data_IF_909310849730
#
_entry.id   IF_909310849730
#
_cell.length_a   1.000
_cell.length_b   1.000
_cell.length_c   1.000
_cell.angle_alpha   90.00
_cell.angle_beta   90.00
_cell.angle_gamma   90.00
#
_symmetry.space_group_name_H-M   'P 1'
#
loop_
_entity.id
_entity.type
_entity.pdbx_description
1 polymer ?
#
# COMPACT_ATOMS: atom_id res chain seq x y z
N UNK A 1 15.85 -1.99 -1.04
CA UNK A 1 15.02 -1.91 -2.16
C UNK A 1 15.36 -4.13 -2.05
N UNK A 2 14.32 -4.45 -2.11
CA UNK A 2 14.45 -6.32 -1.63
C UNK A 2 14.49 -6.49 -3.55
N UNK A 3 15.70 -7.53 -3.48
CA UNK A 3 16.07 -8.20 -4.90
C UNK A 3 15.15 -9.42 -4.77
N UNK A 4 13.89 -9.35 -5.98
CA UNK A 4 13.62 -10.77 -6.26
C UNK A 4 14.18 -11.67 -6.81
N UNK A 5 15.58 -11.34 -7.15
CA UNK A 5 16.40 -12.86 -7.46
C UNK A 5 17.44 -13.28 -6.49
N UNK A 6 17.04 -12.66 -5.45
CA UNK A 6 18.28 -12.80 -4.26
C UNK A 6 19.80 -12.91 -3.99
N UNK A 7 20.12 -12.22 -4.93
CA UNK A 7 21.31 -11.71 -5.27
C UNK A 7 21.37 -10.54 -3.85
N UNK A 8 21.14 -9.41 -4.27
CA UNK A 8 21.00 -8.31 -2.94
C UNK A 8 20.33 -8.96 -1.91
N UNK A 9 20.10 -10.20 -0.86
CA UNK A 9 19.86 -9.63 0.74
C UNK A 9 21.16 -9.82 1.70
N UNK A 10 21.17 -8.27 2.08
CA UNK A 10 21.89 -8.25 3.07
C UNK A 10 22.54 -9.17 3.66
N UNK A 11 23.60 -9.79 4.24
CA UNK A 11 24.46 -10.45 5.17
C UNK A 11 24.41 -8.87 6.14
N UNK A 12 23.72 -9.50 7.35
CA UNK A 12 23.86 -8.08 8.67
C UNK A 12 22.82 -7.28 8.57
N UNK A 13 23.11 -5.89 9.24
CA UNK A 13 21.98 -4.85 9.69
C UNK A 13 22.81 -3.71 8.64
N UNK A 14 21.27 -3.97 7.35
CA UNK A 14 21.28 -2.98 6.39
C UNK A 14 20.46 -1.70 6.95
N UNK A 15 21.16 -0.51 7.02
CA UNK A 15 20.39 0.89 7.23
C UNK A 15 20.30 1.86 6.15
N UNK A 16 18.68 1.48 5.81
CA UNK A 16 18.55 2.62 4.57
C UNK A 16 18.92 3.71 5.15
N UNK A 17 19.81 4.49 4.08
CA UNK A 17 20.35 5.84 4.55
C UNK A 17 19.39 6.29 3.57
N UNK A 18 17.86 7.02 4.06
CA UNK A 18 17.30 7.89 3.25
C UNK A 18 17.58 9.28 3.03
N UNK A 19 18.72 9.62 3.10
CA UNK A 19 19.35 11.45 2.88
C UNK A 19 19.43 10.67 1.38
N UNK A 20 19.65 9.36 0.77
CA UNK A 20 20.34 9.70 -0.59
C UNK A 20 18.97 9.31 -1.55
N UNK A 21 17.97 10.01 -1.41
CA UNK A 21 16.52 9.99 -2.30
C UNK A 21 16.76 10.66 -3.29
N UNK A 22 17.78 12.00 -3.23
CA UNK A 22 17.87 12.93 -4.48
C UNK A 22 17.38 14.38 -3.81
N UNK A 23 16.81 14.99 -5.01
CA UNK A 23 16.67 16.46 -4.66
C UNK A 23 14.95 16.27 -4.58
N UNK A 24 14.30 17.35 -3.50
CA UNK A 24 12.96 17.45 -3.49
C UNK A 24 12.67 16.45 -2.14
N UNK A 25 13.67 16.08 -1.57
CA UNK A 25 13.95 15.19 -0.81
C UNK A 25 13.21 16.35 0.57
N UNK A 26 12.39 15.93 1.41
CA UNK A 26 12.04 16.52 2.87
C UNK A 26 12.74 15.68 4.13
N UNK A 27 13.92 16.53 5.10
CA UNK A 27 14.73 15.93 5.85
C UNK A 27 13.63 14.95 6.98
N UNK A 28 12.46 15.27 7.35
CA UNK A 28 11.38 14.52 8.00
C UNK A 28 10.36 14.07 7.90
N UNK A 29 10.00 13.51 7.92
CA UNK A 29 8.25 12.27 7.39
C UNK A 29 7.58 12.10 9.42
N UNK A 30 6.45 12.03 8.95
CA UNK A 30 5.36 11.88 10.27
C UNK A 30 5.26 10.28 10.21
N UNK A 31 5.26 9.95 12.17
CA UNK A 31 4.28 8.85 12.36
C UNK A 31 2.56 9.60 12.02
N UNK A 32 1.90 8.97 11.76
CA UNK A 32 0.65 8.96 11.57
C UNK A 32 -0.38 8.25 12.06
N UNK A 33 -1.44 8.67 12.33
CA UNK A 33 -2.62 7.09 12.70
C UNK A 33 -3.21 7.18 10.95
N UNK A 34 -2.96 6.04 10.64
CA UNK A 34 -3.26 5.80 9.11
C UNK A 34 -4.69 6.24 8.71
N UNK A 35 -6.17 6.19 9.48
CA UNK A 35 -7.12 6.55 9.38
C UNK A 35 -7.03 7.61 8.73
N UNK A 36 -6.66 8.74 9.54
CA UNK A 36 -6.68 10.26 9.59
C UNK A 36 -5.98 10.47 7.83
N UNK A 37 -4.53 9.70 7.98
CA UNK A 37 -4.11 9.83 6.97
C UNK A 37 -3.95 9.37 5.73
N UNK A 38 -5.08 8.63 5.07
CA UNK A 38 -5.63 7.69 4.24
C UNK A 38 -6.59 8.53 4.40
N UNK A 39 -7.51 9.41 4.97
CA UNK A 39 -8.46 9.59 5.06
C UNK A 39 -8.44 11.54 4.18
N UNK A 40 -7.05 11.66 4.58
CA UNK A 40 -6.42 13.28 4.26
C UNK A 40 -6.25 13.00 2.56
N UNK A 41 -5.85 11.88 1.97
CA UNK A 41 -5.21 11.68 0.67
C UNK A 41 -6.49 11.44 -0.07
N UNK A 42 -7.48 10.90 0.33
CA UNK A 42 -8.44 10.20 -0.53
C UNK A 42 -9.52 11.53 -0.95
N UNK A 43 -9.67 12.32 0.42
CA UNK A 43 -10.43 13.85 0.18
C UNK A 43 -9.57 14.92 -0.75
N UNK A 44 -8.43 14.69 -0.16
CA UNK A 44 -7.06 15.85 -1.43
C UNK A 44 -7.15 14.94 -2.93
N UNK A 45 -7.86 13.72 -3.17
CA UNK A 45 -7.87 13.41 -4.77
C UNK A 45 -9.21 13.35 -4.70
N UNK A 46 -10.65 13.34 -4.07
CA UNK A 46 -11.46 13.87 -4.47
C UNK A 46 -11.24 15.51 -5.25
N UNK A 47 -10.40 16.49 -4.08
CA UNK A 47 -10.52 18.37 -3.91
C UNK A 47 -9.90 18.12 -5.86
N UNK A 48 -9.06 17.26 -6.15
CA UNK A 48 -8.18 17.33 -7.55
C UNK A 48 -9.22 16.56 -8.38
N UNK A 49 -10.54 15.83 -8.26
CA UNK A 49 -11.12 16.57 -9.56
C UNK A 49 -11.27 14.35 -9.53
N UNK A 50 -10.93 13.79 -8.90
CA UNK A 50 -11.23 12.00 -8.47
C UNK A 50 -12.55 11.68 -8.23
N UNK A 51 -13.03 10.39 -8.84
CA UNK A 51 -14.09 9.91 -8.17
C UNK A 51 -13.83 9.01 -7.37
N UNK A 52 -14.53 9.10 -5.64
CA UNK A 52 -14.54 8.22 -4.94
C UNK A 52 -15.71 7.27 -4.56
N UNK A 53 -15.49 5.87 -4.81
CA UNK A 53 -16.40 5.30 -4.11
C UNK A 53 -16.57 4.33 -3.36
N UNK A 54 -16.42 4.96 -2.03
CA UNK A 54 -16.81 3.54 -0.74
C UNK A 54 -17.73 3.24 -0.89
N UNK A 55 -16.91 1.55 0.30
CA UNK A 55 -18.15 0.53 -0.13
C UNK A 55 -18.22 -0.08 -1.35
N UNK A 56 -17.24 0.21 -2.43
CA UNK A 56 -17.58 -0.37 -3.52
C UNK A 56 -16.23 -1.38 -3.92
N UNK A 57 -16.54 -3.17 -3.57
CA UNK A 57 -15.57 -4.08 -3.34
C UNK A 57 -15.50 -4.67 -5.16
N UNK A 58 -14.54 -4.16 -5.22
CA UNK A 58 -14.18 -4.76 -6.73
C UNK A 58 -13.85 -6.61 -6.40
N UNK A 59 -15.06 -7.07 -7.16
CA UNK A 59 -15.10 -8.59 -7.06
C UNK A 59 -14.40 -9.42 -8.28
N UNK A 60 -14.20 -8.86 -9.30
CA UNK A 60 -13.71 -9.27 -10.59
C UNK A 60 -13.19 -8.05 -11.73
N UNK A 61 -12.43 -8.67 -12.23
CA UNK A 61 -11.78 -7.82 -13.59
C UNK A 61 -12.55 -7.82 -14.99
N UNK A 62 -12.76 -6.67 -15.83
CA UNK A 62 -13.41 -7.06 -16.89
C UNK A 62 -12.64 -7.39 -18.35
N UNK A 63 -12.51 -8.67 -18.82
CA UNK A 63 -11.62 -8.38 -20.10
C UNK A 63 -12.31 -8.61 -21.39
N UNK A 64 -11.54 -7.94 -22.40
CA UNK A 64 -11.96 -8.03 -23.86
C UNK A 64 -10.96 -8.95 -24.48
N UNK A 65 -10.87 -10.69 -24.80
CA UNK A 65 -9.17 -11.09 -25.00
C UNK A 65 -8.21 -10.84 -24.30
N UNK A 66 -7.48 -10.43 -25.01
CA UNK A 66 -6.25 -10.56 -23.61
C UNK A 66 -6.11 -9.05 -23.36
N UNK A 67 -7.16 -7.92 -23.62
CA UNK A 67 -7.59 -6.50 -22.81
C UNK A 67 -8.06 -6.42 -21.58
N UNK A 68 -7.67 -6.12 -20.37
CA UNK A 68 -8.27 -5.42 -19.11
C UNK A 68 -9.20 -4.41 -19.68
N UNK A 69 -10.58 -4.14 -19.69
CA UNK A 69 -11.55 -3.06 -19.92
C UNK A 69 -12.37 -2.70 -18.62
N UNK A 70 -12.00 -2.72 -17.72
CA UNK A 70 -12.71 -2.33 -16.55
C UNK A 70 -12.84 -3.30 -15.19
N UNK A 71 -14.03 -3.23 -14.61
CA UNK A 71 -14.16 -4.05 -13.41
C UNK A 71 -15.44 -4.15 -13.18
N UNK A 72 -15.76 -5.11 -12.07
CA UNK A 72 -16.96 -5.71 -11.37
C UNK A 72 -16.92 -5.32 -10.18
N UNK A 73 -17.74 -4.50 -9.57
CA UNK A 73 -17.77 -4.47 -8.03
C UNK A 73 -19.29 -4.36 -7.46
N UNK A 74 -19.48 -5.16 -6.12
CA UNK A 74 -20.12 -4.70 -5.33
C UNK A 74 -20.28 -3.48 -4.71
N UNK A 75 -21.87 -3.25 -4.51
CA UNK A 75 -21.67 -1.76 -3.21
C UNK A 75 -23.59 -1.83 -3.13
N UNK A 76 -23.28 -1.87 -1.61
CA UNK A 76 -24.82 -1.83 -1.40
C UNK A 76 -25.55 -2.58 -1.73
N UNK A 77 -24.98 -4.73 -1.97
CA UNK A 77 -25.75 -5.55 -1.71
C UNK A 77 -25.99 -5.82 -3.25
N UNK A 78 -25.23 -4.62 -4.35
CA UNK A 78 -25.57 -4.86 -6.16
C UNK A 78 -24.22 -5.04 -6.01
N UNK A 79 -24.73 -5.41 -7.94
CA UNK A 79 -23.45 -5.95 -8.52
C UNK A 79 -23.15 -4.49 -9.60
N UNK A 80 -22.19 -4.05 -9.60
CA UNK A 80 -21.99 -3.26 -11.03
C UNK A 80 -20.97 -3.28 -11.98
N UNK A 81 -21.03 -2.79 -12.94
CA UNK A 81 -20.26 -2.83 -14.05
C UNK A 81 -19.29 -1.03 -14.13
N UNK A 82 -17.94 -1.17 -14.18
CA UNK A 82 -17.48 0.14 -14.33
C UNK A 82 -16.34 0.03 -15.59
N UNK A 83 -16.67 0.40 -16.71
CA UNK A 83 -15.08 -0.13 -17.90
C UNK A 83 -14.43 1.42 -17.88
N UNK A 84 -12.98 0.67 -18.38
CA UNK A 84 -12.21 1.66 -18.35
C UNK A 84 -11.31 1.53 -19.05
N UNK A 85 -10.19 2.44 -19.79
CA UNK A 85 -8.89 1.94 -20.89
C UNK A 85 -7.75 1.21 -19.81
N UNK A 86 -8.02 1.90 -18.69
CA UNK A 86 -6.50 1.28 -17.77
C UNK A 86 -7.37 1.33 -16.81
N UNK A 87 -6.49 -0.15 -16.06
CA UNK A 87 -7.03 -0.40 -14.49
C UNK A 87 -6.04 -0.27 -13.76
N UNK A 88 -5.95 0.25 -12.68
CA UNK A 88 -4.56 0.30 -11.57
C UNK A 88 -4.50 -0.59 -10.10
N UNK A 89 -4.19 -1.18 -10.35
CA UNK A 89 -4.47 -2.10 -8.95
C UNK A 89 -3.55 -1.36 -7.57
N UNK A 90 -4.52 -0.51 -6.72
CA UNK A 90 -4.13 -0.23 -5.13
C UNK A 90 -4.32 -0.84 -4.33
N UNK A 91 -4.97 -2.30 -4.81
CA UNK A 91 -5.79 -3.08 -3.52
C UNK A 91 -4.58 -3.61 -2.00
N UNK A 92 -3.47 -3.05 -1.81
CA UNK A 92 -2.58 -3.59 -1.26
C UNK A 92 -2.56 -4.69 -1.05
N UNK A 93 -1.96 -5.31 0.12
CA UNK A 93 -1.96 -6.78 -0.02
C UNK A 93 -2.77 -7.91 -0.87
N UNK A 94 -4.14 -7.94 -1.19
CA UNK A 94 -5.01 -8.25 -1.71
C UNK A 94 -4.69 -8.48 -3.45
N UNK A 95 -3.57 -7.81 -3.58
CA UNK A 95 -3.05 -7.80 -4.91
C UNK A 95 -3.73 -8.42 -5.81
N UNK A 96 -4.97 -7.74 -6.85
CA UNK A 96 -6.10 -8.48 -7.34
C UNK A 96 -5.55 -9.11 -8.85
N UNK A 97 -4.59 -7.82 -9.49
CA UNK A 97 -4.45 -8.56 -10.93
C UNK A 97 -3.43 -9.35 -10.43
N UNK A 98 -2.32 -9.22 -9.73
CA UNK A 98 -0.93 -10.29 -9.28
C UNK A 98 -1.41 -11.40 -9.05
N UNK A 99 -2.87 -11.24 -8.57
CA UNK A 99 -3.73 -13.14 -7.87
C UNK A 99 -4.40 -13.52 -9.40
N UNK A 100 -4.70 -12.85 -10.22
CA UNK A 100 -5.89 -13.28 -11.42
C UNK A 100 -4.57 -14.04 -12.20
N UNK A 101 -3.11 -13.28 -12.24
CA UNK A 101 -2.45 -13.70 -13.36
C UNK A 101 -1.46 -14.43 -12.87
N UNK A 102 -1.25 -15.01 -11.53
CA UNK A 102 -0.45 -15.56 -11.03
C UNK A 102 1.13 -15.07 -11.17
N UNK A 103 0.88 -13.70 -10.63
CA UNK A 103 2.55 -13.20 -10.68
C UNK A 103 3.30 -12.75 -9.18
N UNK A 104 2.33 -12.96 -8.62
CA UNK A 104 2.63 -13.23 -6.87
C UNK A 104 3.99 -14.09 -6.83
N UNK A 105 5.06 -13.62 -6.21
CA UNK A 105 6.39 -14.44 -5.76
C UNK A 105 6.00 -14.10 -4.35
N UNK A 106 6.43 -15.33 -3.79
CA UNK A 106 6.85 -15.17 -2.32
C UNK A 106 8.00 -15.37 -2.31
N UNK A 107 8.65 -14.42 -0.72
CA UNK A 107 10.07 -14.55 -0.71
C UNK A 107 10.36 -15.48 0.90
N UNK A 108 11.10 -16.57 0.49
CA UNK A 108 10.74 -17.16 1.26
C UNK A 108 11.60 -16.90 2.37
N UNK A 109 12.56 -16.02 2.54
CA UNK A 109 13.49 -15.33 3.92
C UNK A 109 12.65 -14.39 4.70
N UNK A 110 11.58 -14.01 4.10
CA UNK A 110 10.90 -12.82 4.31
C UNK A 110 9.28 -13.41 4.98
N UNK A 111 9.24 -14.83 5.39
CA UNK A 111 7.91 -15.30 6.44
C UNK A 111 8.17 -14.47 7.76
N UNK A 112 7.59 -13.56 7.63
CA UNK A 112 7.39 -12.60 9.15
C UNK A 112 6.12 -12.69 9.41
N UNK A 113 5.64 -12.64 10.77
CA UNK A 113 4.55 -12.53 11.18
C UNK A 113 4.90 -11.14 12.20
N UNK A 114 3.97 -9.69 12.39
CA UNK A 114 3.67 -8.93 13.29
C UNK A 114 2.49 -9.06 14.06
N UNK A 115 2.64 -8.72 15.13
CA UNK A 115 1.68 -8.17 16.44
C UNK A 115 2.04 -7.23 16.69
N UNK A 116 0.66 -6.84 17.06
CA UNK A 116 0.91 -4.98 17.65
C UNK A 116 -0.53 -4.27 18.59
N UNK A 117 -0.03 -3.46 19.07
CA UNK A 117 -1.02 -2.87 19.93
C UNK A 117 -1.44 -1.40 19.84
N UNK A 118 -2.24 -0.77 20.05
CA UNK A 118 -2.26 0.51 20.64
C UNK A 118 -1.71 0.53 22.37
N UNK A 119 -1.01 1.61 22.48
CA UNK A 119 -1.09 1.85 24.37
C UNK A 119 -1.49 3.53 24.52
N UNK A 120 -1.78 3.97 25.17
CA UNK A 120 -1.94 5.17 26.23
C UNK A 120 -1.34 5.50 27.32
N UNK A 121 -0.78 6.81 27.74
CA UNK A 121 -0.30 7.05 29.03
C UNK A 121 1.10 6.87 29.12
N UNK A 122 2.25 6.53 27.86
CA UNK A 122 3.21 6.04 28.19
C UNK A 122 4.02 7.29 28.66
N UNK A 123 5.29 6.51 29.56
CA UNK A 123 5.95 7.28 29.99
C UNK A 123 7.48 7.18 29.32
N UNK A 124 7.70 8.59 28.67
CA UNK A 124 8.85 8.81 27.80
C UNK A 124 10.33 8.63 28.67
N UNK A 125 10.01 9.15 29.49
CA UNK A 125 11.64 9.00 30.10
C UNK A 125 11.79 7.21 30.30
N UNK A 126 11.08 6.48 30.18
CA UNK A 126 11.01 4.77 29.77
C UNK A 126 11.64 4.43 28.20
N UNK A 127 11.28 5.83 27.47
CA UNK A 127 11.41 5.36 26.23
C UNK A 127 12.77 6.26 25.48
N UNK A 128 13.62 5.88 26.09
CA UNK A 128 15.10 7.06 25.39
C UNK A 128 15.00 6.52 24.28
N UNK A 129 14.06 7.40 23.37
CA UNK A 129 15.00 7.42 21.64
C UNK A 129 16.23 8.30 21.62
N UNK A 130 16.81 7.95 20.68
CA UNK A 130 18.19 8.63 20.16
C UNK A 130 17.65 9.66 19.22
N UNK A 131 18.27 10.77 19.56
CA UNK A 131 18.35 12.12 18.40
C UNK A 131 18.36 11.78 16.55
N UNK A 132 17.44 11.29 16.30
CA UNK A 132 17.44 10.73 15.25
C UNK A 132 16.35 9.94 15.06
N UNK A 133 15.62 9.37 16.00
CA UNK A 133 14.65 7.98 15.92
C UNK A 133 13.17 9.25 15.57
#
# INVERSE_FOLDING_TARGET
>A
FIDPTETKFFEGVFRADFTKQGEGRHLSAFQVERAKFDKMLTDQAEAAGAEVLFGANVTELLMDGDRMVGVRYEREGAGHELRAAYVVDASGRAGRIAHRFGLRKTLEKLRMVAVFRHYEGLDESHNLGVEGD
#
